data_IF_384326475172
#
_entry.id   IF_384326475172
#
_cell.length_a   1.000
_cell.length_b   1.000
_cell.length_c   1.000
_cell.angle_alpha   90.00
_cell.angle_beta   90.00
_cell.angle_gamma   90.00
#
_symmetry.space_group_name_H-M   'P 1'
#
loop_
_entity.id
_entity.type
_entity.pdbx_description
1 polymer ?
#
# COMPACT_ATOMS: atom_id res chain seq x y z
N UNK A 1 -35.15 -21.03 -43.94
CA UNK A 1 -34.24 -20.77 -42.63
C UNK A 1 -35.54 -20.56 -41.50
N UNK A 2 -35.61 -21.24 -40.24
CA UNK A 2 -36.51 -20.63 -39.07
C UNK A 2 -35.82 -19.39 -38.80
N UNK A 3 -37.09 -18.51 -38.19
CA UNK A 3 -36.45 -17.38 -37.13
C UNK A 3 -36.07 -17.67 -36.07
N UNK A 4 -36.21 -19.38 -35.49
CA UNK A 4 -34.96 -19.74 -34.95
C UNK A 4 -34.02 -19.80 -35.43
N UNK A 5 -33.30 -19.85 -36.31
CA UNK A 5 -32.05 -20.23 -36.57
C UNK A 5 -31.85 -19.05 -37.27
N UNK A 6 -32.39 -18.06 -37.19
CA UNK A 6 -31.84 -15.89 -37.28
C UNK A 6 -31.14 -15.76 -35.99
N UNK A 7 -32.06 -16.07 -35.13
CA UNK A 7 -31.87 -15.82 -33.40
C UNK A 7 -30.47 -16.24 -33.41
N UNK A 8 -30.63 -17.91 -33.11
CA UNK A 8 -29.53 -18.34 -32.73
C UNK A 8 -28.03 -18.08 -33.71
N UNK A 9 -28.17 -17.85 -34.91
CA UNK A 9 -26.96 -17.20 -35.62
C UNK A 9 -26.47 -15.60 -35.09
N UNK A 10 -27.72 -15.26 -34.82
CA UNK A 10 -27.17 -13.98 -34.69
C UNK A 10 -26.60 -14.03 -33.17
N UNK A 11 -27.13 -14.51 -32.16
CA UNK A 11 -26.73 -14.60 -30.71
C UNK A 11 -25.17 -15.85 -30.91
N UNK A 12 -24.72 -16.54 -31.67
CA UNK A 12 -23.23 -17.32 -32.11
C UNK A 12 -22.73 -15.95 -32.52
N UNK A 13 -22.85 -15.30 -33.40
CA UNK A 13 -22.01 -13.95 -33.98
C UNK A 13 -21.91 -13.20 -32.89
N UNK A 14 -22.58 -12.72 -32.77
CA UNK A 14 -22.54 -11.88 -31.10
C UNK A 14 -21.72 -12.41 -29.75
N UNK A 15 -21.67 -13.46 -29.66
CA UNK A 15 -20.92 -14.17 -28.55
C UNK A 15 -19.90 -14.34 -29.15
N UNK A 16 -19.21 -14.16 -30.20
CA UNK A 16 -18.18 -14.82 -30.75
C UNK A 16 -17.39 -13.55 -30.89
N UNK A 17 -17.78 -12.12 -31.48
CA UNK A 17 -17.25 -10.97 -31.07
C UNK A 17 -17.15 -10.60 -29.70
N UNK A 18 -17.96 -11.23 -28.99
CA UNK A 18 -17.13 -10.16 -27.61
C UNK A 18 -16.67 -11.02 -26.83
N UNK A 19 -16.23 -12.58 -26.62
CA UNK A 19 -15.57 -12.78 -26.48
C UNK A 19 -14.18 -12.78 -26.84
N UNK A 20 -14.02 -12.09 -28.23
CA UNK A 20 -12.24 -11.72 -28.61
C UNK A 20 -12.17 -10.52 -27.76
N UNK A 21 -12.64 -10.08 -27.36
CA UNK A 21 -12.49 -8.79 -26.11
C UNK A 21 -12.01 -8.80 -25.05
N UNK A 22 -12.07 -10.17 -24.57
CA UNK A 22 -12.19 -10.10 -22.93
C UNK A 22 -11.45 -11.62 -22.77
N UNK A 23 -10.91 -11.73 -22.04
CA UNK A 23 -9.48 -12.75 -21.26
C UNK A 23 -10.68 -13.71 -20.51
N UNK A 24 -11.78 -13.33 -19.85
CA UNK A 24 -12.22 -13.44 -19.06
C UNK A 24 -13.89 -14.09 -19.15
N UNK A 25 -15.07 -14.59 -19.21
CA UNK A 25 -16.15 -14.92 -18.57
C UNK A 25 -16.77 -14.51 -17.51
N UNK A 26 -17.52 -13.99 -17.19
CA UNK A 26 -17.92 -13.59 -15.45
C UNK A 26 -19.77 -14.23 -15.11
N UNK A 27 -20.16 -14.56 -14.14
CA UNK A 27 -21.24 -14.74 -13.82
C UNK A 27 -21.72 -13.61 -13.06
N UNK A 28 -23.45 -13.59 -13.53
CA UNK A 28 -24.38 -12.31 -12.85
C UNK A 28 -25.09 -13.49 -11.91
N UNK A 29 -25.35 -12.41 -10.70
CA UNK A 29 -26.49 -12.90 -9.71
C UNK A 29 -28.03 -13.04 -10.39
N UNK A 30 -28.32 -14.11 -11.26
CA UNK A 30 -29.24 -14.81 -11.86
C UNK A 30 -30.19 -15.56 -11.47
N UNK A 31 -31.10 -16.02 -10.98
CA UNK A 31 -31.78 -17.06 -10.70
C UNK A 31 -31.76 -18.12 -12.43
N UNK A 32 -31.60 -18.98 -12.92
CA UNK A 32 -31.53 -20.10 -13.95
C UNK A 32 -33.02 -20.39 -14.29
N UNK A 33 -33.69 -20.30 -13.21
CA UNK A 33 -35.13 -20.47 -13.81
C UNK A 33 -35.91 -19.58 -13.57
N UNK A 34 -35.69 -18.15 -13.22
CA UNK A 34 -36.40 -17.17 -13.38
C UNK A 34 -35.66 -16.45 -14.65
N UNK A 35 -34.73 -16.57 -15.23
CA UNK A 35 -34.59 -16.36 -16.57
C UNK A 35 -34.92 -16.80 -17.09
N UNK A 36 -34.90 -18.17 -17.17
CA UNK A 36 -35.79 -19.50 -18.13
C UNK A 36 -37.57 -18.77 -18.37
N UNK A 37 -38.10 -18.16 -17.03
CA UNK A 37 -39.32 -17.91 -16.68
C UNK A 37 -39.06 -16.46 -17.66
N UNK A 38 -38.51 -16.02 -17.26
CA UNK A 38 -38.39 -13.89 -18.09
C UNK A 38 -38.25 -14.68 -20.06
N UNK A 39 -37.52 -15.17 -20.22
CA UNK A 39 -37.23 -15.75 -21.67
C UNK A 39 -38.96 -16.02 -22.42
N UNK A 40 -39.82 -17.20 -21.76
CA UNK A 40 -40.76 -17.46 -21.84
C UNK A 40 -42.00 -16.53 -21.44
N UNK A 41 -41.85 -15.47 -20.90
CA UNK A 41 -43.19 -14.31 -20.71
C UNK A 41 -42.88 -13.45 -21.81
N UNK A 42 -41.40 -12.91 -22.07
CA UNK A 42 -41.26 -11.90 -22.98
C UNK A 42 -41.79 -12.10 -24.25
N UNK A 43 -42.25 -13.28 -24.79
CA UNK A 43 -42.96 -13.25 -26.44
C UNK A 43 -44.15 -11.99 -26.69
N UNK A 44 -44.45 -11.43 -27.77
CA UNK A 44 -45.33 -11.15 -27.99
C UNK A 44 -46.81 -11.93 -27.92
N UNK A 45 -47.37 -11.12 -27.73
CA UNK A 45 -49.36 -11.95 -27.07
C UNK A 45 -49.26 -12.78 -28.74
N UNK A 46 -49.68 -14.26 -28.80
CA UNK A 46 -49.93 -15.05 -30.17
C UNK A 46 -48.54 -15.40 -30.63
N UNK A 47 -47.27 -15.16 -30.15
CA UNK A 47 -46.45 -15.45 -31.04
C UNK A 47 -45.68 -17.16 -30.63
N UNK A 48 -46.01 -16.99 -29.72
CA UNK A 48 -45.35 -18.97 -28.59
C UNK A 48 -46.49 -19.73 -28.40
N UNK A 49 -47.28 -19.98 -29.84
CA UNK A 49 -48.73 -20.90 -29.60
C UNK A 49 -48.41 -22.26 -29.10
N UNK A 50 -48.89 -22.42 -28.46
CA UNK A 50 -48.97 -24.25 -28.07
C UNK A 50 -48.86 -25.20 -29.46
N UNK A 51 -47.76 -25.89 -29.19
CA UNK A 51 -47.03 -27.02 -30.51
C UNK A 51 -48.03 -28.12 -29.80
N UNK A 52 -47.59 -28.85 -28.96
CA UNK A 52 -48.71 -30.04 -28.09
C UNK A 52 -48.87 -29.89 -26.98
N UNK A 53 -48.24 -29.80 -25.67
CA UNK A 53 -48.51 -29.91 -24.48
C UNK A 53 -47.82 -28.83 -23.76
N UNK A 54 -46.61 -28.34 -24.42
CA UNK A 54 -45.98 -26.95 -24.46
C UNK A 54 -45.86 -25.69 -24.81
N UNK A 55 -45.35 -24.65 -25.10
CA UNK A 55 -45.69 -23.83 -25.96
C UNK A 55 -44.06 -24.03 -27.24
N UNK A 56 -44.17 -23.30 -28.25
CA UNK A 56 -43.15 -23.97 -29.64
C UNK A 56 -41.58 -23.48 -28.56
N UNK A 57 -41.61 -22.06 -27.90
CA UNK A 57 -40.54 -21.92 -27.21
C UNK A 57 -40.26 -22.30 -26.45
N UNK A 58 -40.90 -23.07 -25.14
CA UNK A 58 -40.88 -24.21 -24.26
C UNK A 58 -39.92 -25.75 -24.42
N UNK A 59 -38.33 -25.23 -25.03
CA UNK A 59 -37.60 -26.60 -25.48
C UNK A 59 -36.47 -26.54 -23.54
N UNK A 60 -36.95 -27.97 -23.93
CA UNK A 60 -35.82 -28.24 -22.72
C UNK A 60 -33.91 -28.19 -23.13
N UNK A 61 -33.67 -28.58 -24.10
CA UNK A 61 -31.95 -28.21 -24.71
C UNK A 61 -31.89 -26.62 -24.79
N UNK A 62 -32.91 -25.78 -24.64
CA UNK A 62 -32.96 -24.32 -25.13
C UNK A 62 -32.68 -23.66 -23.51
N UNK A 63 -33.53 -24.65 -22.25
CA UNK A 63 -33.94 -24.20 -21.09
C UNK A 63 -32.26 -24.97 -20.41
N UNK A 64 -31.69 -25.91 -20.77
CA UNK A 64 -30.61 -26.04 -20.68
C UNK A 64 -29.22 -25.22 -20.71
N UNK A 65 -29.29 -24.65 -22.04
CA UNK A 65 -28.41 -23.73 -22.85
C UNK A 65 -28.57 -22.39 -21.51
N UNK A 66 -29.45 -22.27 -21.15
CA UNK A 66 -29.88 -20.78 -20.44
C UNK A 66 -29.67 -21.40 -18.75
N UNK A 67 -29.25 -22.51 -18.22
CA UNK A 67 -29.43 -22.91 -17.33
C UNK A 67 -27.74 -22.84 -16.93
N UNK A 68 -27.02 -22.92 -18.09
CA UNK A 68 -25.29 -23.16 -18.18
C UNK A 68 -24.91 -22.03 -18.22
N UNK A 69 -25.24 -21.13 -19.01
CA UNK A 69 -24.82 -19.76 -20.10
C UNK A 69 -25.50 -18.68 -20.02
N UNK A 70 -26.98 -18.68 -19.75
CA UNK A 70 -28.11 -17.34 -20.04
C UNK A 70 -27.38 -16.32 -18.95
N UNK A 71 -26.79 -16.66 -17.79
CA UNK A 71 -26.51 -15.58 -16.95
C UNK A 71 -25.05 -15.16 -17.09
N UNK A 72 -24.30 -15.37 -18.02
CA UNK A 72 -22.49 -14.93 -18.49
C UNK A 72 -22.97 -13.31 -19.29
N UNK A 73 -21.80 -13.34 -18.99
CA UNK A 73 -21.42 -11.91 -19.16
C UNK A 73 -20.13 -11.71 -19.53
N UNK A 74 -19.33 -10.19 -20.04
CA UNK A 74 -17.94 -9.84 -19.87
C UNK A 74 -17.70 -8.99 -19.62
N UNK A 75 -16.43 -8.27 -19.29
CA UNK A 75 -16.72 -7.18 -18.68
C UNK A 75 -14.96 -6.53 -19.47
N UNK A 76 -15.14 -5.29 -19.76
CA UNK A 76 -14.40 -4.50 -21.06
C UNK A 76 -14.29 -3.05 -20.91
N UNK A 77 -13.26 -2.11 -20.43
CA UNK A 77 -13.51 -1.21 -19.78
C UNK A 77 -14.33 -0.78 -18.57
N UNK A 78 -13.93 -1.44 -17.68
CA UNK A 78 -15.36 -1.49 -16.49
C UNK A 78 -17.17 -0.86 -17.02
N UNK A 79 -17.11 -1.78 -18.74
CA UNK A 79 -18.74 -2.19 -19.08
C UNK A 79 -19.08 -3.67 -18.62
N UNK A 80 -19.97 -3.96 -18.70
CA UNK A 80 -20.22 -5.00 -18.38
C UNK A 80 -21.45 -5.46 -19.83
N UNK A 81 -20.86 -6.51 -20.76
CA UNK A 81 -21.83 -6.51 -21.73
C UNK A 81 -22.53 -8.22 -22.10
N UNK A 82 -23.42 -8.32 -21.82
CA UNK A 82 -24.29 -9.40 -21.92
C UNK A 82 -24.20 -10.67 -23.17
N UNK A 83 -24.54 -11.63 -22.80
CA UNK A 83 -24.31 -12.60 -23.97
C UNK A 83 -25.98 -12.61 -24.97
N UNK A 84 -26.61 -11.41 -24.16
CA UNK A 84 -27.71 -11.33 -24.63
C UNK A 84 -28.11 -9.62 -25.57
N UNK A 85 -26.90 -8.72 -25.53
CA UNK A 85 -26.87 -7.61 -26.12
C UNK A 85 -26.84 -7.65 -27.80
N UNK A 86 -27.70 -8.42 -28.23
CA UNK A 86 -27.81 -8.56 -29.73
C UNK A 86 -29.02 -7.80 -30.22
N UNK A 87 -29.98 -7.65 -29.82
CA UNK A 87 -31.57 -7.14 -29.93
C UNK A 87 -31.79 -6.48 -31.43
N UNK A 88 -30.41 -5.79 -31.64
CA UNK A 88 -30.68 -4.95 -32.63
C UNK A 88 -29.91 -5.21 -34.12
N UNK A 89 -29.37 -6.56 -33.49
CA UNK A 89 -28.87 -7.32 -35.11
C UNK A 89 -30.04 -8.00 -35.97
N UNK A 90 -31.18 -8.37 -35.17
CA UNK A 90 -32.52 -9.39 -35.21
C UNK A 90 -33.45 -8.73 -36.49
N UNK A 91 -33.71 -9.33 -37.63
CA UNK A 91 -34.51 -8.68 -38.58
C UNK A 91 -36.08 -7.81 -37.62
N UNK A 92 -36.11 -6.56 -38.56
CA UNK A 92 -37.14 -5.53 -37.58
C UNK A 92 -38.60 -6.63 -38.03
N UNK A 93 -39.21 -6.35 -36.89
CA UNK A 93 -40.38 -7.19 -36.49
C UNK A 93 -40.10 -8.59 -36.10
N UNK A 94 -39.20 -9.06 -35.86
CA UNK A 94 -38.62 -10.28 -35.22
C UNK A 94 -39.50 -10.53 -34.00
N UNK A 95 -40.04 -11.46 -33.25
CA UNK A 95 -40.38 -11.41 -32.47
C UNK A 95 -39.78 -11.92 -31.44
N UNK A 96 -38.51 -12.42 -31.62
CA UNK A 96 -37.50 -12.34 -30.40
C UNK A 96 -37.05 -11.12 -29.98
N UNK A 97 -37.26 -10.12 -30.62
CA UNK A 97 -36.57 -8.83 -30.25
C UNK A 97 -37.09 -7.74 -28.68
N UNK A 98 -38.24 -8.08 -28.92
CA UNK A 98 -38.25 -7.98 -26.70
C UNK A 98 -38.10 -8.73 -26.03
N UNK A 99 -38.28 -9.98 -26.26
CA UNK A 99 -37.46 -11.40 -25.56
C UNK A 99 -35.96 -10.99 -25.42
N UNK A 100 -34.93 -11.24 -26.40
CA UNK A 100 -33.57 -10.56 -25.92
C UNK A 100 -33.64 -9.00 -25.26
N UNK A 101 -34.08 -8.40 -25.35
CA UNK A 101 -34.22 -7.09 -24.77
C UNK A 101 -34.42 -7.36 -23.28
N UNK A 102 -35.40 -8.07 -22.90
CA UNK A 102 -35.92 -8.41 -21.74
C UNK A 102 -34.65 -9.01 -20.75
N UNK A 103 -34.15 -10.10 -21.32
CA UNK A 103 -32.82 -10.75 -20.99
C UNK A 103 -31.75 -10.06 -20.49
N UNK A 104 -31.32 -9.18 -21.53
CA UNK A 104 -30.30 -8.09 -21.25
C UNK A 104 -30.13 -7.15 -20.57
N UNK A 105 -31.45 -6.36 -20.51
CA UNK A 105 -31.72 -5.51 -19.57
C UNK A 105 -31.83 -6.61 -18.13
N UNK A 106 -32.37 -7.99 -18.01
CA UNK A 106 -32.39 -8.22 -16.41
C UNK A 106 -30.80 -8.48 -16.26
N UNK A 107 -30.19 -9.30 -16.99
CA UNK A 107 -28.85 -9.36 -16.84
C UNK A 107 -27.92 -8.37 -16.48
N UNK A 108 -27.97 -7.34 -16.95
CA UNK A 108 -27.20 -5.74 -16.97
C UNK A 108 -27.16 -5.43 -15.51
N UNK A 109 -28.38 -5.30 -14.95
CA UNK A 109 -28.75 -4.53 -13.02
C UNK A 109 -28.35 -6.10 -12.46
N UNK A 110 -27.92 -7.11 -12.71
CA UNK A 110 -27.16 -7.66 -11.67
C UNK A 110 -26.03 -8.05 -11.26
N UNK A 111 -25.66 -8.24 -9.96
CA UNK A 111 -24.21 -7.86 -9.67
C UNK A 111 -23.16 -9.28 -9.97
N UNK A 112 -21.95 -9.13 -10.80
CA UNK A 112 -21.36 -10.07 -10.74
C UNK A 112 -20.57 -10.73 -9.63
N UNK A 113 -21.22 -12.07 -9.45
CA UNK A 113 -20.48 -13.22 -8.43
C UNK A 113 -19.52 -13.97 -8.60
N UNK A 114 -19.10 -14.09 -9.73
CA UNK A 114 -17.19 -14.83 -10.26
C UNK A 114 -17.28 -15.20 -11.33
N UNK A 115 -16.19 -15.51 -11.50
CA UNK A 115 -15.76 -16.12 -12.95
C UNK A 115 -16.79 -17.51 -13.40
N UNK A 116 -16.96 -17.41 -14.33
CA UNK A 116 -17.30 -18.47 -15.32
C UNK A 116 -16.25 -19.24 -15.66
N UNK A 117 -16.53 -20.99 -15.82
CA UNK A 117 -15.49 -21.42 -16.04
C UNK A 117 -15.64 -23.45 -16.39
N UNK A 118 -15.71 -24.02 -17.57
CA UNK A 118 -16.25 -25.23 -18.38
C UNK A 118 -14.79 -25.71 -18.32
N UNK A 119 -15.09 -27.00 -18.63
CA UNK A 119 -14.26 -28.05 -19.48
C UNK A 119 -14.53 -28.15 -20.08
N UNK A 120 -15.57 -28.28 -21.18
CA UNK A 120 -16.35 -28.62 -22.03
C UNK A 120 -16.44 -27.70 -23.56
N UNK A 121 -15.94 -27.07 -24.49
CA UNK A 121 -16.03 -26.26 -25.72
C UNK A 121 -17.42 -26.15 -26.21
N UNK A 122 -18.03 -26.82 -25.98
CA UNK A 122 -19.29 -26.85 -26.37
C UNK A 122 -20.60 -26.90 -25.63
N UNK A 123 -21.14 -25.36 -25.33
CA UNK A 123 -22.27 -25.11 -24.37
C UNK A 123 -23.42 -25.24 -25.42
N UNK A 124 -24.99 -26.27 -24.59
CA UNK A 124 -25.90 -26.03 -25.17
C UNK A 124 -25.78 -27.17 -26.44
N UNK A 125 -26.48 -27.77 -27.19
CA UNK A 125 -27.23 -28.23 -28.38
C UNK A 125 -27.65 -27.32 -29.80
N UNK A 126 -26.84 -27.87 -31.05
CA UNK A 126 -26.72 -27.52 -32.10
C UNK A 126 -28.04 -27.66 -32.84
N UNK A 127 -28.53 -29.05 -32.76
CA UNK A 127 -29.76 -29.55 -33.47
C UNK A 127 -29.98 -30.79 -32.69
N UNK A 128 -31.32 -31.44 -32.71
CA UNK A 128 -31.98 -32.57 -32.58
C UNK A 128 -32.71 -33.05 -33.61
N UNK A 129 -33.33 -34.58 -33.89
CA UNK A 129 -33.54 -35.14 -34.95
C UNK A 129 -35.08 -35.71 -34.39
N UNK A 130 -36.23 -35.29 -34.53
CA UNK A 130 -37.63 -35.83 -34.26
C UNK A 130 -37.94 -36.61 -35.06
N UNK A 131 -38.68 -37.81 -35.67
CA UNK A 131 -39.01 -38.61 -36.24
C UNK A 131 -41.04 -38.85 -36.09
N UNK A 132 -41.58 -37.64 -37.51
CA UNK A 132 -42.80 -37.73 -37.07
C UNK A 132 -43.40 -39.04 -37.49
N UNK A 133 -44.71 -39.13 -36.91
CA UNK A 133 -45.71 -40.04 -36.92
C UNK A 133 -46.07 -40.26 -39.01
N UNK A 134 -45.81 -39.74 -39.66
CA UNK A 134 -45.68 -39.43 -40.84
C UNK A 134 -44.29 -40.12 -41.48
N UNK A 135 -43.23 -40.79 -40.65
CA UNK A 135 -42.07 -41.01 -41.33
C UNK A 135 -41.62 -39.54 -41.72
N UNK A 136 -41.51 -38.31 -41.88
CA UNK A 136 -40.46 -37.65 -42.08
C UNK A 136 -39.68 -37.56 -40.79
N UNK A 137 -38.61 -36.37 -41.13
CA UNK A 137 -37.83 -36.09 -40.15
C UNK A 137 -37.77 -34.73 -39.64
N UNK A 138 -38.07 -34.34 -38.91
CA UNK A 138 -37.83 -33.14 -38.85
C UNK A 138 -36.59 -32.59 -37.82
N UNK A 139 -35.96 -32.13 -38.10
CA UNK A 139 -34.76 -31.16 -37.16
C UNK A 139 -35.41 -30.16 -36.84
N UNK A 140 -34.99 -29.82 -35.16
CA UNK A 140 -34.96 -28.65 -34.31
C UNK A 140 -33.67 -28.12 -34.11
N UNK A 141 -33.99 -26.60 -34.22
CA UNK A 141 -32.46 -25.94 -33.53
C UNK A 141 -32.22 -25.48 -32.76
N UNK A 142 -31.56 -25.09 -31.92
CA UNK A 142 -31.54 -25.06 -30.51
C UNK A 142 -30.48 -23.71 -29.87
N UNK A 143 -30.34 -23.46 -29.32
CA UNK A 143 -29.04 -22.54 -28.54
C UNK A 143 -28.00 -23.46 -28.10
N UNK A 144 -26.97 -23.04 -28.76
CA UNK A 144 -25.57 -23.57 -28.94
C UNK A 144 -24.13 -22.43 -28.61
N UNK A 145 -23.34 -22.73 -28.45
CA UNK A 145 -22.43 -21.77 -28.51
C UNK A 145 -20.77 -22.70 -28.83
N UNK A 146 -20.13 -22.98 -29.52
CA UNK A 146 -18.43 -23.40 -28.86
C UNK A 146 -17.40 -22.38 -28.60
N UNK A 147 -17.15 -22.41 -27.41
CA UNK A 147 -16.30 -21.52 -26.98
C UNK A 147 -14.52 -21.70 -27.53
N UNK A 148 -13.83 -20.23 -27.65
CA UNK A 148 -12.24 -20.64 -27.92
C UNK A 148 -12.00 -21.42 -26.58
N UNK A 149 -10.88 -21.99 -26.82
CA UNK A 149 -10.12 -23.06 -26.35
C UNK A 149 -9.38 -22.09 -24.72
N UNK A 150 -9.63 -21.39 -24.80
CA UNK A 150 -8.95 -20.26 -23.70
C UNK A 150 -9.65 -19.90 -22.94
N UNK A 151 -11.16 -20.31 -22.78
CA UNK A 151 -12.47 -20.18 -22.03
C UNK A 151 -12.37 -21.82 -21.08
N UNK A 152 -11.30 -22.83 -21.93
CA UNK A 152 -11.74 -23.66 -21.63
C UNK A 152 -10.98 -24.65 -20.74
N UNK A 153 -11.15 -25.20 -18.90
CA UNK A 153 -10.48 -25.28 -18.39
C UNK A 153 -9.52 -26.81 -18.76
N UNK A 154 -8.94 -27.41 -19.91
CA UNK A 154 -7.82 -28.24 -19.57
C UNK A 154 -7.05 -28.89 -18.58
N UNK A 155 -6.67 -28.34 -17.62
CA UNK A 155 -5.99 -28.57 -16.51
C UNK A 155 -7.10 -29.74 -15.50
N UNK A 156 -6.08 -30.43 -15.23
CA UNK A 156 -6.58 -31.48 -14.06
C UNK A 156 -7.16 -30.90 -12.38
N UNK A 157 -6.96 -29.34 -12.48
CA UNK A 157 -8.07 -28.98 -10.93
C UNK A 157 -9.56 -28.88 -11.71
N UNK A 158 -9.85 -29.07 -10.57
CA UNK A 158 -11.78 -29.32 -10.49
C UNK A 158 -12.15 -27.61 -10.77
N UNK A 159 -13.10 -27.56 -11.76
CA UNK A 159 -13.93 -26.14 -11.24
C UNK A 159 -14.08 -25.24 -10.58
N UNK A 160 -14.37 -25.69 -9.15
CA UNK A 160 -14.43 -24.78 -8.25
C UNK A 160 -13.02 -24.84 -7.96
N UNK A 161 -11.87 -25.01 -7.69
CA UNK A 161 -11.00 -24.91 -7.56
C UNK A 161 -10.01 -23.60 -8.57
N UNK A 162 -10.50 -23.96 -10.39
CA UNK A 162 -9.82 -22.88 -10.64
C UNK A 162 -10.84 -21.71 -10.84
N UNK A 163 -12.34 -21.03 -10.38
CA UNK A 163 -12.83 -20.48 -9.77
C UNK A 163 -12.65 -19.91 -8.28
N UNK A 164 -12.36 -20.39 -7.53
CA UNK A 164 -11.56 -20.03 -5.94
C UNK A 164 -10.43 -19.45 -6.36
N UNK A 165 -9.57 -19.88 -7.32
CA UNK A 165 -8.22 -19.03 -7.56
C UNK A 165 -8.29 -17.64 -8.47
N UNK A 166 -9.30 -17.51 -9.10
CA UNK A 166 -9.57 -16.36 -10.04
C UNK A 166 -10.16 -15.63 -8.97
N UNK A 167 -11.57 -15.87 -8.39
CA UNK A 167 -11.52 -15.23 -7.10
C UNK A 167 -10.93 -14.56 -6.10
N UNK A 168 -9.75 -15.48 -5.34
CA UNK A 168 -8.81 -15.08 -4.74
C UNK A 168 -7.54 -14.19 -4.84
N UNK A 169 -7.36 -14.13 -6.23
CA UNK A 169 -6.74 -13.56 -6.84
C UNK A 169 -7.41 -11.68 -7.00
N UNK A 170 -8.76 -11.99 -7.57
CA UNK A 170 -9.16 -10.69 -7.85
C UNK A 170 -9.01 -9.91 -6.14
N UNK A 171 -9.84 -10.62 -5.16
CA UNK A 171 -9.93 -10.14 -3.84
C UNK A 171 -8.40 -9.83 -3.58
N UNK A 172 -7.50 -10.78 -3.54
CA UNK A 172 -6.17 -9.94 -3.02
C UNK A 172 -5.84 -8.75 -3.80
N UNK A 173 -6.26 -8.79 -5.30
CA UNK A 173 -5.57 -7.42 -5.98
C UNK A 173 -6.78 -5.88 -5.54
N UNK A 174 -7.81 -6.55 -5.23
CA UNK A 174 -8.94 -4.85 -4.57
C UNK A 174 -8.45 -4.97 -4.06
N UNK A 175 -8.20 -5.32 -2.37
CA UNK A 175 -7.24 -5.54 -1.11
C UNK A 175 -6.34 -4.59 -1.39
N UNK A 176 -4.98 -4.87 -2.18
CA UNK A 176 -3.83 -4.37 -2.47
C UNK A 176 -4.24 -2.54 -3.18
N UNK A 177 -5.31 -2.59 -4.16
CA UNK A 177 -5.62 -1.39 -4.72
C UNK A 177 -6.07 -0.50 -3.41
N UNK A 178 -6.77 -1.08 -2.47
CA UNK A 178 -7.50 -0.49 -1.35
C UNK A 178 -6.73 0.07 -0.22
N UNK A 179 -5.85 -0.95 0.75
CA UNK A 179 -5.52 -0.28 1.27
C UNK A 179 -3.96 -0.10 1.05
N UNK A 180 -3.05 -0.24 0.10
CA UNK A 180 -1.57 0.32 -0.05
C UNK A 180 -1.90 1.35 -0.40
N UNK A 181 -1.29 2.37 0.30
CA UNK A 181 -1.13 4.25 -0.06
C UNK A 181 -0.72 4.22 -1.51
N UNK A 182 -0.76 5.63 -1.95
CA UNK A 182 0.48 5.80 -2.78
C UNK A 182 1.71 6.65 -2.23
N UNK A 183 1.53 7.00 -0.96
CA UNK A 183 2.94 7.33 -0.60
C UNK A 183 4.28 6.09 -0.14
N UNK A 184 3.16 5.49 0.00
CA UNK A 184 3.77 3.70 0.27
C UNK A 184 4.55 3.20 -0.84
N UNK A 185 4.16 3.40 -1.79
CA UNK A 185 4.74 2.89 -3.23
C UNK A 185 5.86 3.99 -3.95
N UNK A 186 5.40 5.00 -3.23
CA UNK A 186 6.57 5.79 -3.69
C UNK A 186 7.75 5.89 -3.18
N UNK A 187 7.71 5.47 -1.66
CA UNK A 187 8.57 5.95 -0.62
C UNK A 187 9.53 4.53 -0.94
N UNK A 188 8.64 3.38 -1.17
CA UNK A 188 9.78 2.32 -1.33
C UNK A 188 10.67 2.17 -2.93
N UNK A 189 9.51 2.79 -3.92
CA UNK A 189 10.17 2.81 -5.01
C UNK A 189 11.62 4.07 -4.86
N UNK A 190 11.57 4.41 -4.15
CA UNK A 190 13.03 5.91 -3.36
C UNK A 190 13.67 4.97 -2.86
N UNK A 191 13.32 3.86 -1.89
CA UNK A 191 14.67 3.02 -1.64
C UNK A 191 14.94 2.27 -2.23
N UNK A 192 14.60 1.96 -3.36
CA UNK A 192 15.14 0.85 -4.08
C UNK A 192 16.17 1.70 -5.39
N UNK A 193 15.73 3.10 -5.22
CA UNK A 193 16.32 4.04 -6.61
C UNK A 193 17.97 4.39 -5.50
N UNK A 194 17.68 4.43 -4.49
CA UNK A 194 18.42 4.66 -3.86
C UNK A 194 19.67 3.42 -3.49
N UNK A 195 19.39 2.31 -4.11
CA UNK A 195 19.92 1.07 -3.76
C UNK A 195 19.77 0.34 -2.19
N UNK A 196 19.23 0.92 -1.32
CA UNK A 196 18.62 1.21 -0.14
C UNK A 196 18.04 -0.24 0.84
N UNK A 197 17.19 -0.83 -0.06
CA UNK A 197 16.59 -2.06 0.05
C UNK A 197 17.34 -3.20 -0.47
N UNK A 198 17.28 -4.18 0.24
CA UNK A 198 17.92 -5.78 0.19
C UNK A 198 16.89 -6.22 -1.11
N UNK A 199 17.58 -6.56 -2.07
CA UNK A 199 17.24 -7.41 -3.44
C UNK A 199 15.76 -6.16 -3.81
N UNK A 200 15.75 -4.75 -3.74
CA UNK A 200 14.60 -4.07 -3.94
C UNK A 200 14.37 -3.95 -5.58
N UNK A 201 15.62 -4.45 -6.29
CA UNK A 201 15.72 -3.64 -7.52
C UNK A 201 14.98 -4.90 -8.34
N UNK A 202 14.81 -6.22 -7.73
CA UNK A 202 13.46 -7.09 -8.47
C UNK A 202 12.13 -6.94 -8.27
N UNK A 203 12.02 -6.24 -7.44
CA UNK A 203 10.45 -5.02 -7.59
C UNK A 203 10.24 -4.00 -8.16
N UNK A 204 11.26 -3.42 -8.39
CA UNK A 204 10.52 -2.03 -10.00
C UNK A 204 9.73 -2.30 -10.43
N UNK A 205 10.08 -2.72 -11.27
CA UNK A 205 9.47 -3.24 -12.38
C UNK A 205 7.68 -3.62 -12.06
N UNK A 206 7.32 -4.40 -11.10
CA UNK A 206 6.27 -4.80 -10.35
C UNK A 206 5.55 -3.96 -9.62
N UNK A 207 6.19 -3.00 -9.17
CA UNK A 207 5.74 -1.92 -8.41
C UNK A 207 5.26 -0.57 -9.42
N UNK A 208 6.12 -0.11 -10.45
CA UNK A 208 6.21 0.74 -11.32
C UNK A 208 4.21 0.17 -12.38
N UNK A 209 4.32 -1.22 -12.39
CA UNK A 209 3.15 -1.46 -12.82
C UNK A 209 2.00 -1.68 -11.76
N UNK A 210 2.21 -1.63 -10.83
CA UNK A 210 1.32 -1.79 -10.34
C UNK A 210 0.63 -0.21 -9.57
N UNK A 211 1.68 0.45 -9.88
CA UNK A 211 1.79 2.21 -9.69
C UNK A 211 0.38 2.46 -10.66
N UNK A 212 0.57 2.50 -11.75
CA UNK A 212 -0.40 2.21 -12.89
C UNK A 212 -2.09 1.80 -12.93
N UNK A 213 -1.96 0.67 -12.24
CA UNK A 213 -3.45 -0.02 -11.54
C UNK A 213 -4.35 1.12 -10.20
N UNK A 214 -2.93 1.28 -9.44
CA UNK A 214 -3.38 2.23 -8.66
C UNK A 214 -4.02 3.29 -8.61
N UNK A 215 -3.17 4.23 -9.92
CA UNK A 215 -3.49 5.66 -10.12
C UNK A 215 -4.93 5.02 -10.75
N UNK A 216 -5.17 4.44 -11.88
CA UNK A 216 -6.82 3.98 -12.75
C UNK A 216 -7.80 3.56 -11.79
N UNK A 217 -7.28 2.99 -10.63
CA UNK A 217 -8.18 2.47 -9.72
C UNK A 217 -8.59 3.86 -9.15
N UNK A 218 -7.88 4.87 -8.42
CA UNK A 218 -8.06 5.63 -7.84
C UNK A 218 -8.80 6.39 -8.57
N UNK A 219 -9.34 6.61 -9.82
CA UNK A 219 -9.56 7.87 -10.17
C UNK A 219 -11.68 7.22 -10.49
N UNK A 220 -12.12 6.01 -10.49
CA UNK A 220 -12.92 4.99 -10.44
C UNK A 220 -14.12 5.42 -9.36
N UNK A 221 -15.42 5.28 -9.51
CA UNK A 221 -16.52 5.38 -8.59
C UNK A 221 -16.49 3.76 -8.08
N UNK A 222 -17.13 3.85 -7.14
CA UNK A 222 -17.05 2.37 -6.19
C UNK A 222 -17.31 0.94 -7.16
N UNK A 223 -18.29 0.99 -7.93
CA UNK A 223 -19.24 0.20 -8.91
C UNK A 223 -18.01 -0.46 -10.09
N UNK A 224 -17.42 1.13 -10.57
CA UNK A 224 -16.29 1.03 -11.24
C UNK A 224 -15.08 0.08 -10.89
N UNK A 225 -14.89 0.13 -9.85
CA UNK A 225 -13.87 0.08 -8.67
C UNK A 225 -14.16 -1.94 -8.40
N UNK A 226 -15.50 -1.94 -8.49
CA UNK A 226 -15.91 -3.47 -8.26
C UNK A 226 -15.18 -4.24 -10.15
N UNK A 227 -15.64 -3.87 -10.69
CA UNK A 227 -15.57 -4.14 -12.22
C UNK A 227 -14.14 -4.32 -12.62
N UNK A 228 -12.95 -3.02 -12.08
CA UNK A 228 -11.84 -3.02 -12.57
C UNK A 228 -10.85 -4.20 -11.91
N UNK A 229 -11.38 -4.65 -10.60
CA UNK A 229 -11.00 -5.62 -9.91
C UNK A 229 -10.99 -7.07 -10.90
N UNK A 230 -12.34 -7.15 -11.10
CA UNK A 230 -12.20 -8.80 -11.81
C UNK A 230 -11.95 -8.43 -13.17
N UNK A 231 -11.41 -7.21 -13.93
CA UNK A 231 -10.99 -7.77 -15.46
C UNK A 231 -9.42 -7.10 -15.32
N UNK A 232 -8.66 -6.30 -14.23
CA UNK A 232 -7.48 -6.36 -14.69
C UNK A 232 -6.64 -7.45 -13.85
N UNK A 233 -7.29 -7.75 -12.49
CA UNK A 233 -7.02 -9.25 -11.64
C UNK A 233 -5.70 -9.90 -12.44
N UNK A 234 -6.50 -10.40 -13.36
CA UNK A 234 -5.78 -10.87 -14.02
C UNK A 234 -4.35 -10.88 -15.28
N UNK A 235 -5.22 -10.14 -15.72
CA UNK A 235 -4.13 -8.89 -16.78
C UNK A 235 -3.39 -8.65 -15.98
N UNK A 236 -2.97 -8.03 -14.87
CA UNK A 236 -2.18 -7.47 -14.20
C UNK A 236 -1.03 -8.97 -13.75
N UNK A 237 -1.64 -9.84 -14.12
CA UNK A 237 -0.60 -11.41 -13.76
C UNK A 237 -0.29 -11.82 -12.20
N UNK A 238 -0.25 -13.04 -12.06
CA UNK A 238 -0.19 -13.55 -10.15
C UNK A 238 0.32 -12.37 -9.30
N UNK A 239 2.08 -11.84 -9.75
CA UNK A 239 2.56 -11.33 -9.08
C UNK A 239 2.14 -10.19 -8.33
N UNK A 240 1.65 -9.17 -9.16
CA UNK A 240 0.97 -8.29 -9.03
C UNK A 240 -0.45 -8.52 -8.79
N UNK A 241 -1.34 -9.04 -8.90
CA UNK A 241 -2.72 -9.28 -8.86
C UNK A 241 -2.24 -10.20 -6.86
N UNK A 242 -1.29 -10.78 -6.68
CA UNK A 242 -1.33 -10.62 -5.14
C UNK A 242 0.10 -10.21 -4.60
N UNK A 243 0.39 -9.04 -4.84
CA UNK A 243 1.29 -8.23 -4.76
C UNK A 243 1.58 -8.10 -2.97
N UNK A 244 0.23 -8.03 -2.21
CA UNK A 244 0.25 -8.52 -0.78
C UNK A 244 0.89 -9.40 -0.59
N UNK A 245 0.72 -10.73 -0.84
CA UNK A 245 1.23 -11.72 -0.34
C UNK A 245 2.68 -11.75 -0.41
N UNK A 246 3.45 -11.07 -1.23
CA UNK A 246 4.82 -11.38 -1.49
C UNK A 246 5.66 -10.53 -0.21
N UNK A 247 6.89 -10.52 0.52
CA UNK A 247 7.67 -9.67 0.78
C UNK A 247 7.58 -8.33 0.82
N UNK A 248 7.34 -7.87 -0.32
CA UNK A 248 7.05 -6.26 -0.98
C UNK A 248 5.66 -5.84 -0.44
N UNK A 249 5.14 -6.46 -0.38
CA UNK A 249 3.45 -6.05 -0.08
C UNK A 249 3.69 -5.90 0.91
N UNK A 250 4.47 -6.98 2.02
CA UNK A 250 4.46 -6.83 3.78
C UNK A 250 5.04 -5.02 4.17
N UNK A 251 6.10 -5.17 3.75
CA UNK A 251 6.91 -3.64 3.65
C UNK A 251 5.91 -2.36 2.99
N UNK A 252 5.18 -2.51 1.87
CA UNK A 252 4.14 -1.76 1.83
C UNK A 252 2.65 -1.61 2.55
N UNK A 253 2.29 -2.60 3.31
CA UNK A 253 0.96 -2.63 3.90
C UNK A 253 2.16 -1.85 5.20
N UNK A 254 2.79 -2.27 5.99
CA UNK A 254 3.72 -1.62 7.24
C UNK A 254 3.72 -0.50 6.78
N UNK A 255 4.43 0.55 5.72
CA UNK A 255 3.96 1.26 5.58
C UNK A 255 2.80 2.46 5.24
N UNK A 256 2.25 1.59 5.04
CA UNK A 256 0.61 2.08 4.51
C UNK A 256 0.09 2.49 5.73
N UNK A 257 0.12 1.27 7.08
CA UNK A 257 -0.20 1.81 8.25
C UNK A 257 0.25 2.60 9.32
N UNK A 258 1.24 3.03 8.72
CA UNK A 258 1.93 3.97 9.66
C UNK A 258 2.72 3.44 10.34
N UNK A 259 3.25 2.41 9.91
CA UNK A 259 4.71 1.34 10.79
C UNK A 259 5.83 2.76 10.34
N UNK A 260 6.64 3.23 11.45
CA UNK A 260 8.48 3.73 10.98
C UNK A 260 8.82 2.90 9.80
N UNK A 261 9.68 3.75 9.08
CA UNK A 261 9.96 3.07 7.74
C UNK A 261 11.00 2.37 7.81
N UNK A 262 12.29 2.95 8.86
CA UNK A 262 13.14 1.72 8.94
C UNK A 262 12.73 0.17 9.97
N UNK A 263 11.70 0.55 11.11
CA UNK A 263 11.03 -0.77 11.43
C UNK A 263 10.23 -1.64 10.55
N UNK A 264 9.85 -0.93 9.22
CA UNK A 264 9.04 -1.51 7.93
C UNK A 264 10.06 -2.53 7.37
N UNK A 265 11.10 -1.46 7.06
CA UNK A 265 12.44 -2.28 6.17
C UNK A 265 13.01 -3.40 7.00
N UNK A 266 13.26 -2.68 8.58
CA UNK A 266 13.96 -4.57 8.96
C UNK A 266 13.00 -5.66 8.99
N UNK A 267 11.57 -5.70 9.41
CA UNK A 267 10.57 -6.29 9.03
C UNK A 267 10.86 -7.49 7.55
N UNK A 268 10.88 -6.37 6.77
CA UNK A 268 10.69 -6.95 5.33
C UNK A 268 12.31 -7.49 5.13
N UNK A 269 13.45 -7.12 5.61
CA UNK A 269 14.85 -7.88 5.49
C UNK A 269 14.92 -9.00 6.12
N UNK A 270 14.21 -8.64 7.37
CA UNK A 270 13.70 -10.27 8.65
C UNK A 270 13.28 -11.12 7.20
N UNK A 271 12.47 -10.92 6.36
CA UNK A 271 11.64 -12.61 5.35
C UNK A 271 12.48 -12.82 4.20
N UNK A 272 13.45 -11.75 3.95
CA UNK A 272 14.00 -11.71 2.67
C UNK A 272 15.46 -12.27 2.80
N UNK A 273 15.75 -12.20 4.30
CA UNK A 273 17.33 -12.59 4.45
C UNK A 273 17.37 -12.91 5.62
N UNK A 274 17.04 -14.16 6.39
CA UNK A 274 16.66 -14.45 7.83
C UNK A 274 18.51 -14.91 8.32
N UNK A 275 19.56 -15.35 7.16
CA UNK A 275 20.93 -15.71 8.15
C UNK A 275 20.93 -14.26 7.49
N UNK A 276 21.40 -13.54 6.64
CA UNK A 276 22.48 -12.42 6.78
C UNK A 276 21.72 -11.00 7.56
N UNK A 277 20.79 -10.91 8.41
CA UNK A 277 20.39 -9.64 8.93
C UNK A 277 21.70 -9.08 10.18
N UNK A 278 22.18 -7.85 9.10
CA UNK A 278 23.29 -7.22 9.74
C UNK A 278 21.98 -5.66 9.73
N UNK A 279 22.76 -5.01 10.41
CA UNK A 279 22.11 -3.75 10.97
C UNK A 279 21.67 -2.90 9.98
N UNK A 280 20.56 -2.72 9.42
CA UNK A 280 20.18 -1.92 8.68
C UNK A 280 20.63 -0.45 8.42
N UNK A 281 21.34 0.00 7.60
CA UNK A 281 21.51 1.45 7.68
C UNK A 281 20.52 2.77 7.98
N UNK A 282 20.89 3.30 8.70
CA UNK A 282 19.52 4.42 8.72
C UNK A 282 19.12 4.80 7.49
N UNK A 283 17.70 4.65 7.47
CA UNK A 283 17.02 5.02 5.74
C UNK A 283 16.83 6.79 5.92
N UNK A 284 16.74 7.10 4.57
CA UNK A 284 17.09 8.79 4.92
C UNK A 284 16.22 8.88 3.50
N UNK A 285 14.93 8.95 3.13
CA UNK A 285 14.83 9.83 1.80
C UNK A 285 14.10 11.07 1.88
N UNK A 286 13.80 11.66 0.38
CA UNK A 286 13.78 13.04 0.19
C UNK A 286 12.37 13.35 1.12
N UNK A 287 11.16 12.61 1.16
CA UNK A 287 10.08 13.37 1.86
C UNK A 287 11.22 14.13 3.28
N UNK A 288 11.02 12.23 4.14
CA UNK A 288 11.35 13.03 5.54
C UNK A 288 12.46 14.11 5.29
N UNK A 289 12.89 14.56 4.44
CA UNK A 289 14.01 15.85 4.75
C UNK A 289 12.81 16.85 4.93
N UNK A 290 12.05 16.87 3.39
CA UNK A 290 11.55 17.71 3.21
C UNK A 290 10.13 17.80 4.40
N UNK A 291 10.06 17.17 5.02
CA UNK A 291 9.16 16.92 6.64
C UNK A 291 9.35 17.53 7.67
N UNK A 292 10.94 17.43 7.61
CA UNK A 292 12.19 17.49 8.66
C UNK A 292 12.06 19.33 8.51
N UNK A 293 12.02 19.84 7.45
CA UNK A 293 12.38 21.16 7.23
C UNK A 293 11.34 21.66 7.45
N UNK A 294 10.07 21.43 6.82
CA UNK A 294 8.91 21.76 7.40
C UNK A 294 8.27 21.84 8.94
N UNK A 295 9.08 20.68 9.95
CA UNK A 295 8.36 20.77 10.86
C UNK A 295 9.42 21.27 11.48
N UNK A 296 10.78 21.78 11.08
CA UNK A 296 11.86 23.06 12.07
C UNK A 296 11.66 24.27 11.83
N UNK A 297 10.48 24.67 10.81
CA UNK A 297 10.28 26.13 10.24
C UNK A 297 8.85 26.36 11.33
N UNK A 298 8.07 25.56 11.21
CA UNK A 298 6.90 25.48 11.90
C UNK A 298 7.10 26.13 13.62
N UNK A 299 8.42 24.95 14.02
CA UNK A 299 8.55 25.25 15.37
C UNK A 299 9.38 26.30 15.54
N UNK A 300 9.74 27.25 14.46
CA UNK A 300 10.80 28.30 14.32
C UNK A 300 12.03 28.33 14.93
N UNK A 301 12.33 27.21 15.09
CA UNK A 301 13.95 26.41 15.25
C UNK A 301 15.14 26.68 13.73
N UNK A 302 14.77 27.04 13.10
CA UNK A 302 15.75 27.28 12.19
C UNK A 302 17.21 28.12 12.67
N UNK A 303 16.88 29.16 12.89
CA UNK A 303 17.92 29.72 13.89
C UNK A 303 18.96 29.01 14.76
N UNK A 304 18.60 28.07 15.50
CA UNK A 304 18.36 26.87 16.41
C UNK A 304 19.52 26.17 16.13
N UNK A 305 19.92 26.20 14.60
CA UNK A 305 20.45 24.77 14.60
C UNK A 305 22.20 24.94 14.05
N UNK A 306 22.33 26.10 13.87
CA UNK A 306 23.87 26.74 14.04
C UNK A 306 24.14 26.70 15.40
N UNK A 307 25.48 26.02 15.33
CA UNK A 307 26.01 26.18 16.75
C UNK A 307 27.93 25.90 16.01
N UNK A 308 28.41 27.30 17.37
CA UNK A 308 29.85 27.31 17.18
C UNK A 308 29.84 26.85 19.49
N UNK A 309 31.37 26.52 18.97
CA UNK A 309 32.24 26.78 20.69
C UNK A 309 31.74 28.29 21.14
N UNK A 310 31.33 27.42 22.48
CA UNK A 310 30.91 28.85 23.15
C UNK A 310 32.30 29.23 23.83
N UNK A 311 32.21 31.05 23.56
CA UNK A 311 32.70 31.84 24.18
C UNK A 311 32.29 32.80 25.41
N UNK A 312 33.60 33.47 26.22
CA UNK A 312 33.24 34.28 27.20
C UNK A 312 31.54 34.60 27.55
N UNK A 313 31.24 35.14 26.51
CA UNK A 313 30.18 35.91 26.34
C UNK A 313 28.97 35.43 26.20
N UNK A 314 28.93 33.90 25.92
CA UNK A 314 27.77 33.39 25.89
C UNK A 314 27.27 32.54 27.14
N UNK A 315 27.92 33.12 28.35
CA UNK A 315 28.35 32.19 29.81
C UNK A 315 27.57 33.87 30.94
N UNK A 316 26.13 33.42 30.94
CA UNK A 316 25.58 34.70 31.85
C UNK A 316 26.34 33.63 32.99
N UNK A 317 25.76 34.64 34.24
CA UNK A 317 25.78 34.52 35.56
C UNK A 317 24.87 33.65 36.11
N UNK A 318 23.47 33.26 35.44
CA UNK A 318 22.90 32.39 35.56
C UNK A 318 23.31 31.22 35.30
N UNK A 319 24.24 30.67 34.62
CA UNK A 319 24.12 29.36 33.87
C UNK A 319 25.46 28.58 34.47
N UNK A 320 25.79 29.31 35.29
CA UNK A 320 27.64 28.57 36.65
C UNK A 320 26.59 29.02 37.94
N UNK A 321 27.15 27.55 38.95
CA UNK A 321 27.22 27.50 39.93
C UNK A 321 28.18 28.07 40.87
N UNK A 322 29.50 28.79 40.19
CA UNK A 322 30.59 29.39 41.02
C UNK A 322 31.35 30.67 39.72
N UNK A 323 31.59 31.63 40.01
CA UNK A 323 32.51 32.59 39.29
C UNK A 323 33.57 32.73 40.07
N UNK A 324 34.68 33.00 39.68
CA UNK A 324 35.89 33.33 40.54
C UNK A 324 35.61 35.05 40.34
N UNK A 325 36.02 35.75 41.53
CA UNK A 325 36.17 36.87 41.77
C UNK A 325 36.64 37.73 40.44
N UNK A 326 37.99 37.04 40.21
CA UNK A 326 38.68 37.51 39.04
C UNK A 326 37.98 37.91 37.49
N UNK A 327 36.72 36.77 37.41
CA UNK A 327 36.38 36.20 36.13
C UNK A 327 35.04 36.82 36.07
N UNK A 328 34.19 37.26 37.43
CA UNK A 328 33.25 38.03 37.70
C UNK A 328 32.92 39.45 36.98
N UNK A 329 34.02 40.23 36.45
CA UNK A 329 33.77 41.31 35.96
C UNK A 329 33.45 41.22 34.89
N UNK A 330 34.08 39.74 33.47
CA UNK A 330 33.55 39.83 32.34
C UNK A 330 32.30 39.20 31.93
N UNK A 331 31.95 38.33 32.94
CA UNK A 331 30.72 38.13 32.71
C UNK A 331 29.40 38.61 33.29
N UNK A 332 29.48 39.64 33.36
CA UNK A 332 29.07 41.31 33.66
C UNK A 332 28.74 42.18 32.65
N UNK A 333 30.26 41.59 31.60
CA UNK A 333 29.96 42.90 30.14
C UNK A 333 30.65 44.31 30.55
N UNK A 334 31.72 43.93 31.80
CA UNK A 334 32.45 45.20 32.66
C UNK A 334 34.06 44.98 31.37
N UNK A 335 34.38 46.43 31.28
CA UNK A 335 35.52 47.05 30.65
C UNK A 335 36.81 46.54 31.42
N UNK A 336 37.75 46.14 30.32
CA UNK A 336 39.14 45.73 30.04
C UNK A 336 40.10 45.97 31.22
N UNK A 337 39.44 47.41 32.17
CA UNK A 337 40.56 48.36 32.83
C UNK A 337 40.23 48.01 34.66
N UNK A 338 39.40 47.20 35.01
CA UNK A 338 39.30 46.97 36.08
C UNK A 338 40.06 45.81 36.94
N UNK A 339 41.14 44.99 35.56
CA UNK A 339 41.87 44.13 36.05
C UNK A 339 43.13 44.37 36.55
N UNK A 340 43.04 45.87 37.48
CA UNK A 340 44.66 46.04 37.84
C UNK A 340 44.64 45.87 39.43
N UNK A 341 43.38 45.81 40.19
CA UNK A 341 43.36 45.82 41.64
C UNK A 341 42.88 44.72 42.10
N UNK A 342 44.01 43.60 42.46
CA UNK A 342 43.89 42.80 42.96
C UNK A 342 45.40 41.59 43.46
N UNK A 343 46.15 41.52 43.11
CA UNK A 343 47.47 40.87 43.87
C UNK A 343 47.31 40.47 45.31
N UNK A 344 46.60 39.75 45.79
CA UNK A 344 46.93 39.35 47.48
C UNK A 344 47.34 38.40 47.09
N UNK A 345 48.84 37.71 47.33
CA UNK A 345 49.65 36.54 47.17
C UNK A 345 48.86 35.75 49.05
N UNK A 346 48.47 34.94 48.95
CA UNK A 346 47.54 33.96 49.57
C UNK A 346 48.88 32.97 49.66
N UNK A 347 49.36 32.62 50.30
CA UNK A 347 50.47 31.40 50.86
C UNK A 347 49.88 30.48 50.92
N UNK A 348 50.26 29.40 50.28
CA UNK A 348 49.30 27.91 50.44
C UNK A 348 49.83 27.10 51.62
N UNK A 349 48.54 27.12 52.57
CA UNK A 349 48.65 26.17 53.51
C UNK A 349 48.80 24.59 53.19
N UNK A 350 49.85 23.59 53.85
CA UNK A 350 49.47 22.46 53.44
C UNK A 350 48.43 22.01 54.27
N UNK A 351 47.60 21.48 53.38
CA UNK A 351 46.57 20.45 54.00
C UNK A 351 46.89 19.07 53.96
N UNK A 352 47.22 18.64 55.50
CA UNK A 352 47.58 17.25 55.81
C UNK A 352 46.19 16.32 55.75
N UNK A 353 44.87 16.64 56.07
CA UNK A 353 43.94 15.98 56.04
C UNK A 353 43.01 16.13 54.77
N UNK A 354 42.65 15.44 54.25
CA UNK A 354 42.07 15.14 52.69
C UNK A 354 40.70 14.80 53.32
N UNK A 355 39.21 15.49 53.35
CA UNK A 355 37.82 14.72 53.57
C UNK A 355 37.30 14.39 52.23
N UNK A 356 36.64 13.22 52.39
CA UNK A 356 36.30 12.88 50.57
C UNK A 356 35.02 13.30 50.99
N UNK A 357 34.30 13.98 49.48
CA UNK A 357 33.21 14.83 50.02
C UNK A 357 32.10 14.25 49.26
N UNK A 358 31.04 14.07 49.03
CA UNK A 358 29.77 13.86 47.78
C UNK A 358 30.32 15.30 47.11
N UNK A 359 29.88 14.55 45.71
CA UNK A 359 29.45 16.28 44.88
C UNK A 359 28.04 17.01 45.14
N UNK A 360 26.85 16.31 45.41
CA UNK A 360 26.18 17.04 45.94
C UNK A 360 26.58 18.03 47.14
N UNK A 361 27.13 17.27 48.14
CA UNK A 361 27.20 18.11 49.42
C UNK A 361 28.59 18.90 49.36
N UNK A 362 29.19 18.71 48.43
CA UNK A 362 29.91 20.10 48.32
C UNK A 362 29.55 20.97 47.10
N UNK A 363 28.48 21.19 46.15
CA UNK A 363 27.65 21.97 45.43
C UNK A 363 26.88 22.70 46.81
N UNK A 364 26.14 22.45 47.21
CA UNK A 364 25.13 22.56 48.47
C UNK A 364 25.70 23.84 49.41
N UNK A 365 26.65 22.89 50.15
CA UNK A 365 27.57 22.70 51.69
C UNK A 365 28.74 24.01 51.33
N UNK A 366 29.51 23.71 50.54
CA UNK A 366 31.01 24.12 50.51
C UNK A 366 31.16 25.13 49.24
N UNK A 367 30.14 25.02 47.96
CA UNK A 367 30.35 25.62 46.66
C UNK A 367 30.22 27.18 47.20
N UNK A 368 28.77 27.58 48.13
CA UNK A 368 28.73 28.76 47.96
C UNK A 368 29.38 29.90 48.96
N UNK A 369 30.33 28.93 49.60
CA UNK A 369 30.70 29.54 51.00
C UNK A 369 32.54 29.93 50.20
N UNK A 370 32.69 28.62 49.27
CA UNK A 370 33.97 29.11 48.84
C UNK A 370 34.84 30.63 48.53
N UNK A 371 35.98 30.52 48.22
CA UNK A 371 36.62 32.16 47.71
C UNK A 371 37.26 31.66 46.22
N UNK A 372 37.57 30.63 46.25
CA UNK A 372 38.91 30.10 45.09
C UNK A 372 38.27 28.49 44.92
N UNK A 373 38.51 28.24 44.02
CA UNK A 373 38.69 26.39 43.74
C UNK A 373 39.81 26.28 42.46
N UNK A 374 40.61 25.46 42.97
CA UNK A 374 41.59 24.66 42.37
C UNK A 374 41.01 23.29 42.03
N UNK A 375 41.77 22.53 40.43
CA UNK A 375 41.05 21.26 40.44
C UNK A 375 42.45 20.89 39.64
N UNK A 376 43.45 20.01 40.51
CA UNK A 376 44.60 18.94 39.81
C UNK A 376 43.86 18.34 38.37
N UNK A 377 43.93 18.61 37.70
CA UNK A 377 43.75 17.30 36.28
C UNK A 377 44.71 16.76 36.14
N UNK A 378 44.68 15.41 36.33
CA UNK A 378 45.28 14.05 36.05
C UNK A 378 45.21 13.34 34.14
N UNK A 379 45.84 12.48 33.56
CA UNK A 379 45.65 12.36 32.57
C UNK A 379 44.81 11.66 32.78
N UNK A 380 44.07 10.99 34.12
CA UNK A 380 42.97 10.24 34.22
C UNK A 380 41.66 10.48 33.45
N UNK A 381 41.86 11.92 34.11
CA UNK A 381 40.38 12.65 33.40
C UNK A 381 40.30 13.25 32.22
N UNK A 382 41.18 13.18 31.03
CA UNK A 382 41.02 13.41 30.14
C UNK A 382 39.82 13.02 29.36
N UNK A 383 39.50 12.16 29.63
CA UNK A 383 38.33 11.42 28.91
C UNK A 383 36.81 12.17 29.05
N UNK A 384 37.08 12.75 30.60
CA UNK A 384 35.65 13.35 30.86
C UNK A 384 35.49 15.04 30.59
N UNK A 385 36.97 15.55 30.07
CA UNK A 385 36.78 17.11 29.40
C UNK A 385 35.83 17.19 28.26
N UNK A 386 35.03 18.56 28.21
CA UNK A 386 34.32 18.62 27.72
C UNK A 386 33.97 19.74 26.76
N UNK A 387 34.00 20.23 25.49
CA UNK A 387 34.16 21.03 24.68
C UNK A 387 32.66 21.50 24.44
N UNK A 388 32.77 23.17 25.51
CA UNK A 388 30.81 23.79 25.55
C UNK A 388 30.64 24.12 24.11
N UNK A 389 29.31 24.24 23.81
CA UNK A 389 28.96 24.38 22.59
C UNK A 389 27.65 25.50 22.78
N UNK A 390 27.52 26.79 21.62
CA UNK A 390 26.97 27.53 22.68
C UNK A 390 25.74 27.85 20.84
N UNK A 391 24.83 28.27 21.07
CA UNK A 391 23.82 28.39 19.40
C UNK A 391 24.66 29.97 18.99
N UNK A 392 24.92 30.10 17.05
CA UNK A 392 25.41 31.33 17.43
C UNK A 392 24.50 32.05 17.03
N UNK A 393 23.24 32.19 16.86
CA UNK A 393 22.28 33.07 17.11
C UNK A 393 22.00 33.06 18.75
N UNK A 394 22.10 34.17 19.52
CA UNK A 394 21.84 34.61 20.87
C UNK A 394 20.49 34.62 21.14
N UNK A 395 19.91 35.03 19.98
CA UNK A 395 18.62 35.26 20.43
C UNK A 395 17.22 34.07 19.94
N UNK A 396 18.40 32.49 19.55
CA UNK A 396 17.29 31.69 19.07
C UNK A 396 16.86 30.88 20.38
N UNK A 397 15.65 30.63 19.94
CA UNK A 397 14.67 29.61 20.96
C UNK A 397 15.64 28.33 21.08
N UNK A 398 15.63 27.93 22.37
CA UNK A 398 15.73 26.45 22.97
C UNK A 398 15.58 25.25 22.54
N UNK A 399 15.97 23.97 21.83
CA UNK A 399 15.76 23.18 21.43
C UNK A 399 15.90 22.20 22.41
N UNK A 400 16.18 22.59 23.16
CA UNK A 400 16.79 20.90 24.67
C UNK A 400 15.37 20.93 25.50
N UNK A 401 15.58 20.35 26.80
CA UNK A 401 14.62 20.05 27.64
C UNK A 401 15.19 21.06 29.27
N UNK A 402 16.50 21.67 28.56
CA UNK A 402 16.78 22.46 29.42
C UNK A 402 16.60 24.20 29.36
N UNK A 403 16.80 25.33 30.59
CA UNK A 403 16.63 26.31 30.26
C UNK A 403 17.51 27.33 29.48
N UNK A 404 18.63 26.82 29.27
CA UNK A 404 19.97 27.54 28.13
C UNK A 404 19.95 26.33 27.05
N UNK A 405 20.25 27.28 26.13
CA UNK A 405 20.76 27.15 24.65
C UNK A 405 21.95 26.36 24.88
N UNK A 406 23.01 25.80 25.76
CA UNK A 406 24.21 25.00 25.69
C UNK A 406 24.05 23.43 25.43
N UNK A 407 25.06 23.09 24.93
CA UNK A 407 24.83 21.70 24.49
C UNK A 407 26.69 21.54 24.49
N UNK A 408 27.23 19.92 25.14
CA UNK A 408 28.74 19.93 24.83
C UNK A 408 29.07 18.58 24.38
N UNK A 409 30.32 18.53 23.95
CA UNK A 409 30.70 17.65 23.64
C UNK A 409 31.97 17.07 24.41
N UNK A 410 32.11 15.53 24.18
CA UNK A 410 33.27 14.95 24.89
C UNK A 410 34.30 14.58 24.23
N UNK A 411 35.58 15.05 24.65
CA UNK A 411 37.07 15.31 24.10
C UNK A 411 36.86 13.60 23.69
N UNK A 412 36.96 13.08 22.16
CA UNK A 412 37.27 12.12 21.63
C UNK A 412 36.16 11.58 21.18
N UNK A 413 34.39 12.04 21.54
CA UNK A 413 33.71 11.54 20.63
C UNK A 413 33.22 10.29 21.72
N UNK A 414 33.78 10.50 23.36
CA UNK A 414 33.22 8.93 24.52
C UNK A 414 31.73 8.72 24.10
N UNK A 415 30.65 9.61 24.20
CA UNK A 415 30.06 9.21 24.70
C UNK A 415 29.10 8.67 23.39
N UNK A 416 29.32 8.15 21.91
CA UNK A 416 29.71 6.74 21.38
C UNK A 416 30.08 5.72 21.55
N UNK A 417 30.85 6.20 22.38
CA UNK A 417 32.01 4.79 23.19
C UNK A 417 30.75 4.22 24.19
N UNK A 418 30.38 5.26 24.84
CA UNK A 418 29.62 4.79 26.04
C UNK A 418 28.38 3.93 25.62
N UNK A 419 27.74 4.46 24.39
CA UNK A 419 26.24 4.25 23.90
C UNK A 419 26.80 3.07 23.10
N UNK A 420 27.68 2.68 22.63
CA UNK A 420 28.11 1.27 21.88
C UNK A 420 28.35 0.46 22.85
N UNK A 421 29.22 0.83 23.97
CA UNK A 421 29.31 -0.54 24.99
C UNK A 421 27.75 -0.48 25.76
N UNK A 422 27.01 -0.29 25.72
CA UNK A 422 25.72 -0.15 26.63
C UNK A 422 24.59 -0.88 25.23
N UNK A 423 24.96 -0.73 24.30
CA UNK A 423 24.55 -1.22 22.79
C UNK A 423 25.37 -2.54 22.39
N UNK A 424 26.58 -2.87 22.79
CA UNK A 424 27.00 -4.20 23.12
C UNK A 424 26.43 -4.74 23.87
N UNK A 425 26.25 -4.81 25.15
CA UNK A 425 25.35 -5.83 25.83
C UNK A 425 24.11 -5.40 26.11
N UNK A 426 23.23 -4.96 24.76
CA UNK A 426 21.89 -5.12 24.48
C UNK A 426 21.38 -4.27 25.39
N UNK A 427 21.44 -2.70 25.85
CA UNK A 427 20.26 -2.04 26.35
C UNK A 427 20.40 -0.79 25.19
#
# INVERSE_FOLDING_TARGET
>A
MSEFDVLSKAMKAHINNIVESSQDLFLVDASPDELWTLYLKSFPPGTDPIFRTKTDHDCSSCRHFMRSFGNVVIIKNNVVTSIWDFADTLPSGSKYIPVVRALSNYIRNRKIIGPFVTDTPNIGVEKDHEKSESGTIITWEHMHIRLPGRFVNGTRQTLDQTRGKIRDQRNVFKRSLDEISDDAIASVLELIGQNSLYRGEEWKSVLESFQKHKVAYNKLGEEAKELYAWEQSRSAGPVIGKIRNHSIGVLLVDISKGMDLDEAVRRYESIVAPTNYKRPKAIFTKKMLEDAEKTITELGYLDSLERRHAILDDITVNNILFADRNVAPQLKGGSVFSEMASEVVTNPKKFDRVEEVPIDKFVSEILPAAQSIQVLLENRHQSNMVSLIAPKNSNSATMFKWSNGFSWAYSGNITDSMKMRVKALGG
#
